data_IF_346179542357
#
_entry.id   IF_346179542357
#
_cell.length_a   1.000
_cell.length_b   1.000
_cell.length_c   1.000
_cell.angle_alpha   90.00
_cell.angle_beta   90.00
_cell.angle_gamma   90.00
#
_symmetry.space_group_name_H-M   'P 1'
#
loop_
_entity.id
_entity.type
_entity.pdbx_description
1 polymer ?
#
# COMPACT_ATOMS: atom_id res chain seq x y z
N UNK A 1 12.19 19.68 14.70
CA UNK A 1 12.61 18.46 14.41
C UNK A 1 11.56 16.86 14.50
N UNK A 2 10.95 16.81 13.96
CA UNK A 2 10.26 15.43 14.26
C UNK A 2 10.82 14.13 14.09
N UNK A 3 10.93 13.28 15.53
CA UNK A 3 11.33 12.50 15.71
C UNK A 3 10.37 11.41 14.72
N UNK A 4 10.99 11.10 13.67
CA UNK A 4 10.19 9.92 12.24
C UNK A 4 10.40 8.85 13.73
N UNK A 5 8.76 8.10 14.08
CA UNK A 5 8.88 6.78 14.60
C UNK A 5 8.93 6.07 13.15
N UNK A 6 10.03 5.36 12.56
CA UNK A 6 10.44 4.36 11.64
C UNK A 6 9.85 2.99 12.68
N UNK A 7 8.63 3.09 12.73
CA UNK A 7 8.18 1.25 13.36
C UNK A 7 8.58 0.63 11.65
N UNK A 8 9.69 0.03 12.42
CA UNK A 8 10.19 -1.22 11.42
C UNK A 8 9.29 -2.25 11.90
N UNK A 9 8.20 -2.41 10.89
CA UNK A 9 7.32 -3.94 10.92
C UNK A 9 8.34 -4.94 10.45
N UNK A 10 8.34 -6.03 10.73
CA UNK A 10 9.09 -7.04 10.25
C UNK A 10 7.77 -8.54 10.28
N UNK A 11 8.13 -9.45 9.31
CA UNK A 11 7.67 -10.46 8.82
C UNK A 11 7.67 -11.41 10.07
N UNK A 12 6.58 -12.12 10.71
CA UNK A 12 6.27 -12.93 12.06
C UNK A 12 5.77 -11.76 13.02
N UNK A 13 6.14 -10.56 12.76
CA UNK A 13 5.07 -9.88 13.84
C UNK A 13 3.80 -9.90 14.40
N UNK A 14 3.41 -9.78 15.36
CA UNK A 14 1.66 -9.54 15.91
C UNK A 14 1.48 -8.46 15.60
N UNK A 15 -0.02 -8.00 15.04
CA UNK A 15 -0.16 -6.53 15.21
C UNK A 15 -1.89 -6.59 15.77
N UNK A 16 -1.57 -6.43 16.95
CA UNK A 16 -2.91 -6.15 17.74
C UNK A 16 -4.04 -5.23 17.21
N UNK A 17 -3.86 -4.31 17.18
CA UNK A 17 -4.28 -3.22 16.22
C UNK A 17 -4.58 -3.12 14.94
N UNK A 18 -5.66 -3.90 14.43
CA UNK A 18 -5.29 -3.63 12.93
C UNK A 18 -7.14 -3.12 12.40
N UNK A 19 -6.85 -2.94 11.16
CA UNK A 19 -8.14 -1.47 10.86
C UNK A 19 -9.76 -3.47 10.20
N UNK A 20 -8.90 -5.20 9.84
CA UNK A 20 -9.28 -5.95 9.58
C UNK A 20 -10.69 -6.74 10.46
N UNK A 21 -10.86 -6.04 11.75
CA UNK A 21 -11.08 -6.85 12.42
C UNK A 21 -12.56 -7.38 12.13
N UNK A 22 -13.28 -6.87 11.03
CA UNK A 22 -14.23 -7.31 10.70
C UNK A 22 -14.37 -8.31 9.49
N UNK A 23 -12.61 -8.57 8.80
CA UNK A 23 -12.74 -9.69 7.60
C UNK A 23 -11.27 -9.07 6.55
N UNK A 24 -11.33 -10.10 5.61
CA UNK A 24 -10.59 -9.63 4.51
C UNK A 24 -10.69 -8.17 4.07
N UNK A 25 -9.59 -7.73 3.33
CA UNK A 25 -10.24 -6.74 2.71
C UNK A 25 -8.32 -5.87 2.17
N UNK A 26 -8.36 -4.64 2.01
CA UNK A 26 -6.98 -3.28 1.87
C UNK A 26 -7.32 -2.40 2.56
N UNK A 27 -6.37 -1.52 3.27
CA UNK A 27 -6.95 -0.06 3.25
C UNK A 27 -4.91 0.33 2.31
N UNK A 28 -5.37 1.65 1.98
CA UNK A 28 -4.10 2.97 1.52
C UNK A 28 -4.18 3.56 2.42
N UNK A 29 -2.55 4.16 2.64
CA UNK A 29 -2.36 5.33 3.50
C UNK A 29 -1.38 5.76 2.23
N UNK A 30 -1.30 6.93 2.32
CA UNK A 30 -0.67 7.66 1.19
C UNK A 30 -0.16 9.58 1.77
N UNK A 31 0.78 10.01 1.22
CA UNK A 31 0.73 11.42 1.29
C UNK A 31 0.97 11.89 3.25
N UNK A 32 0.94 10.93 4.39
CA UNK A 32 1.73 11.56 5.18
C UNK A 32 3.03 11.82 5.40
N UNK A 33 3.23 12.64 6.60
CA UNK A 33 4.73 13.07 6.70
C UNK A 33 5.14 12.15 7.98
N UNK A 34 4.06 11.79 8.62
CA UNK A 34 4.54 10.19 9.66
C UNK A 34 4.60 9.07 9.45
N UNK A 35 5.04 8.52 8.47
CA UNK A 35 4.51 6.98 7.66
C UNK A 35 4.87 7.10 6.59
N UNK A 36 5.47 6.45 5.98
CA UNK A 36 5.88 5.72 4.69
C UNK A 36 4.08 5.37 4.01
N UNK A 37 4.13 5.43 2.42
CA UNK A 37 3.03 5.00 1.86
C UNK A 37 2.90 3.61 1.67
N UNK A 38 1.83 3.26 2.40
CA UNK A 38 1.67 1.71 2.42
C UNK A 38 0.42 1.07 1.36
N UNK A 39 0.02 -0.04 1.31
CA UNK A 39 -0.84 -0.58 1.17
C UNK A 39 -0.90 -2.10 2.30
N UNK A 40 -2.13 -1.93 3.12
CA UNK A 40 -2.26 -2.64 4.32
C UNK A 40 -3.31 -3.87 3.50
N UNK A 41 -2.72 -5.07 3.04
CA UNK A 41 -3.91 -6.04 2.96
C UNK A 41 -4.32 -7.27 4.18
N UNK A 42 -4.95 -7.45 4.66
CA UNK A 42 -5.42 -8.38 5.66
C UNK A 42 -6.19 -9.89 4.95
N UNK A 43 -5.99 -10.79 5.03
CA UNK A 43 -6.26 -12.24 4.78
C UNK A 43 -6.46 -12.69 5.55
N UNK A 44 -7.61 -13.82 5.84
CA UNK A 44 -7.94 -15.14 7.08
C UNK A 44 -6.93 -16.19 6.04
N UNK A 45 -6.51 -16.95 6.72
CA UNK A 45 -5.87 -18.08 6.92
C UNK A 45 -4.71 -17.82 5.80
N UNK A 46 -3.60 -17.20 5.45
CA UNK A 46 -2.64 -17.26 4.58
C UNK A 46 -1.66 -18.05 4.72
N UNK A 47 -2.18 -18.67 3.46
CA UNK A 47 -0.91 -20.18 2.86
C UNK A 47 0.08 -20.01 3.03
N UNK A 48 0.96 -21.21 2.85
CA UNK A 48 2.53 -20.74 2.71
C UNK A 48 2.72 -20.48 1.02
N UNK A 49 1.88 -20.89 0.16
CA UNK A 49 1.51 -20.57 -1.58
C UNK A 49 1.36 -19.11 -1.58
N UNK A 50 0.10 -18.90 -1.22
CA UNK A 50 -0.18 -17.27 -0.88
C UNK A 50 0.55 -16.46 -0.88
N UNK A 51 1.46 -16.62 0.55
CA UNK A 51 2.43 -16.16 1.38
C UNK A 51 3.52 -15.54 -0.18
N UNK A 52 4.42 -16.92 -0.46
CA UNK A 52 5.11 -16.52 -1.53
C UNK A 52 4.67 -15.65 -2.69
N UNK A 53 3.36 -16.18 -3.12
CA UNK A 53 2.71 -15.36 -4.48
C UNK A 53 2.46 -13.96 -3.95
N UNK A 54 2.15 -13.88 -2.75
CA UNK A 54 2.48 -12.02 -2.30
C UNK A 54 4.07 -11.46 -2.53
N UNK A 55 4.74 -12.28 -1.79
CA UNK A 55 5.95 -11.83 -1.93
C UNK A 55 6.53 -11.31 -3.84
N UNK A 56 6.46 -12.26 -4.50
CA UNK A 56 7.05 -12.68 -5.85
C UNK A 56 6.14 -12.28 -6.74
N UNK A 57 4.82 -11.74 -6.89
CA UNK A 57 3.93 -11.99 -8.13
C UNK A 57 3.97 -10.58 -8.35
N UNK A 58 3.96 -9.98 -10.06
CA UNK A 58 3.76 -8.94 -10.37
C UNK A 58 2.65 -8.02 -9.81
N UNK A 59 2.94 -7.21 -9.80
CA UNK A 59 2.19 -6.06 -8.97
C UNK A 59 1.69 -5.11 -10.37
N UNK A 60 0.30 -4.62 -10.03
CA UNK A 60 -0.27 -3.67 -10.78
C UNK A 60 -0.95 -2.87 -10.16
N UNK A 61 -1.31 -1.40 -10.38
CA UNK A 61 -1.60 -0.55 -10.27
C UNK A 61 -2.85 0.66 -10.52
N UNK A 62 -4.16 0.88 -10.49
CA UNK A 62 -4.57 1.46 -11.37
C UNK A 62 -5.65 2.23 -10.53
N UNK A 63 -6.30 3.47 -11.12
CA UNK A 63 -7.61 4.30 -10.37
C UNK A 63 -8.68 4.69 -10.82
N UNK A 64 -9.69 4.88 -10.58
CA UNK A 64 -10.91 5.08 -10.79
C UNK A 64 -11.24 6.55 -10.16
N UNK A 65 -11.22 7.97 -10.97
CA UNK A 65 -11.54 8.90 -10.02
C UNK A 65 -12.59 9.51 -10.40
N UNK A 66 -13.73 10.24 -10.19
CA UNK A 66 -15.06 11.14 -10.22
C UNK A 66 -14.27 12.81 -9.98
N UNK A 67 -15.15 13.36 -10.87
CA UNK A 67 -15.20 14.84 -11.09
C UNK A 67 -15.77 15.60 -9.51
N UNK A 68 -16.47 14.61 -8.57
CA UNK A 68 -16.65 14.99 -7.27
C UNK A 68 -15.95 14.28 -6.18
N UNK A 69 -14.29 14.17 -6.72
CA UNK A 69 -13.31 13.43 -5.72
C UNK A 69 -13.25 12.33 -4.87
N UNK A 70 -14.49 10.77 -5.75
CA UNK A 70 -14.49 9.99 -5.33
C UNK A 70 -13.57 9.69 -6.43
N UNK A 71 -12.54 8.27 -5.38
CA UNK A 71 -10.96 7.58 -5.62
C UNK A 71 -11.38 6.27 -5.33
N UNK A 72 -11.49 5.02 -6.25
CA UNK A 72 -11.00 3.82 -6.25
C UNK A 72 -9.63 3.60 -6.72
N UNK A 73 -8.86 3.00 -5.66
CA UNK A 73 -7.64 2.51 -6.27
C UNK A 73 -7.96 0.69 -6.40
N UNK A 74 -7.36 0.02 -7.68
CA UNK A 74 -7.15 -0.99 -8.12
C UNK A 74 -5.74 -1.85 -7.56
N UNK A 75 -5.75 -2.41 -7.01
CA UNK A 75 -4.26 -3.18 -6.58
C UNK A 75 -4.18 -4.68 -6.95
N UNK A 76 -2.97 -5.16 -7.33
CA UNK A 76 -3.66 -5.95 -7.67
C UNK A 76 -2.26 -7.27 -8.00
N UNK A 77 -2.18 -7.95 -7.44
CA UNK A 77 -1.20 -9.12 -7.18
C UNK A 77 -1.74 -10.36 -7.98
N UNK A 78 -1.20 -10.83 -8.78
CA UNK A 78 -1.75 -12.31 -9.67
C UNK A 78 -3.39 -12.25 -9.80
N UNK A 79 -3.44 -13.28 -9.22
CA UNK A 79 -5.03 -13.39 -9.08
C UNK A 79 -5.72 -12.58 -8.53
N UNK A 80 -5.47 -11.70 -7.15
CA UNK A 80 -6.33 -11.04 -6.28
C UNK A 80 -6.18 -9.41 -6.19
N UNK A 81 -7.57 -9.20 -6.98
CA UNK A 81 -7.31 -7.70 -7.15
C UNK A 81 -8.13 -7.02 -5.87
N UNK A 82 -7.82 -6.14 -5.32
CA UNK A 82 -8.31 -5.40 -4.54
C UNK A 82 -8.41 -3.84 -4.08
N UNK A 83 -9.81 -3.51 -4.10
CA UNK A 83 -11.01 -2.32 -4.87
C UNK A 83 -10.48 -1.52 -3.23
N UNK A 84 -9.79 -0.40 -3.33
CA UNK A 84 -9.19 -0.06 -2.16
C UNK A 84 -9.61 2.21 -2.22
N UNK A 85 -10.24 2.16 -1.27
CA UNK A 85 -10.79 4.07 -1.00
C UNK A 85 -9.77 4.44 -0.69
N UNK A 86 -9.82 6.31 -1.46
CA UNK A 86 -8.67 6.50 -1.56
C UNK A 86 -8.85 8.00 -0.83
N UNK A 87 -8.77 8.87 0.61
CA UNK A 87 -9.03 9.86 0.89
C UNK A 87 -8.10 10.37 0.94
N UNK A 88 -7.66 11.48 0.70
CA UNK A 88 -6.34 12.39 0.77
C UNK A 88 -7.45 13.30 1.94
N UNK A 89 -8.73 14.24 1.81
CA UNK A 89 -9.13 15.31 2.29
C UNK A 89 -9.03 15.13 3.89
N UNK A 90 -9.60 13.49 3.94
CA UNK A 90 -9.18 13.09 5.69
C UNK A 90 -7.52 12.97 6.08
N UNK A 91 -6.95 13.48 5.68
CA UNK A 91 -5.47 13.46 5.86
C UNK A 91 -5.23 15.06 7.04
N UNK A 92 -5.32 14.63 8.19
CA UNK A 92 -5.21 16.24 9.09
C UNK A 92 -4.02 17.28 8.52
N UNK A 93 -4.14 18.08 8.26
CA UNK A 93 -3.27 18.90 7.50
C UNK A 93 -1.70 19.12 8.75
N UNK A 94 -1.52 18.90 9.77
CA UNK A 94 -0.61 18.73 10.72
C UNK A 94 0.55 17.33 10.15
N UNK A 95 -0.25 16.44 9.48
CA UNK A 95 0.16 14.73 9.10
C UNK A 95 0.47 15.01 7.39
N UNK A 96 -0.22 15.97 6.17
CA UNK A 96 -0.10 15.83 5.30
C UNK A 96 1.73 15.78 4.49
N UNK A 97 1.64 15.57 3.53
CA UNK A 97 3.66 15.98 3.22
C UNK A 97 2.51 15.86 1.46
N UNK A 98 3.26 16.73 1.00
CA UNK A 98 3.05 16.84 -0.11
C UNK A 98 4.29 16.32 -1.07
N UNK A 99 4.39 15.21 -2.00
CA UNK A 99 5.47 14.60 -2.89
C UNK A 99 6.62 15.37 -3.11
N UNK A 100 7.51 15.18 -3.00
CA UNK A 100 8.92 15.78 -3.98
C UNK A 100 9.26 15.24 -4.87
N UNK A 101 8.97 13.95 -5.15
CA UNK A 101 9.50 13.02 -6.25
C UNK A 101 8.22 12.93 -7.28
N UNK A 102 9.25 12.15 -8.43
CA UNK A 102 8.89 12.02 -9.44
C UNK A 102 8.01 10.40 -9.38
N UNK A 103 8.71 9.93 -8.84
CA UNK A 103 8.02 8.48 -8.59
C UNK A 103 7.54 8.54 -6.68
N UNK A 104 6.55 7.47 -6.67
CA UNK A 104 5.98 7.58 -5.21
C UNK A 104 6.61 5.85 -4.71
N UNK A 105 7.34 5.63 -3.23
CA UNK A 105 7.73 4.12 -3.22
C UNK A 105 6.42 4.03 -2.24
N UNK A 106 6.05 2.41 -2.14
CA UNK A 106 4.84 1.88 -1.69
C UNK A 106 5.22 0.71 -0.45
N UNK A 107 4.96 0.44 0.39
CA UNK A 107 5.40 -0.03 1.25
C UNK A 107 3.93 -1.44 1.37
N UNK A 108 4.22 -2.44 0.90
CA UNK A 108 2.88 -3.42 0.70
C UNK A 108 2.95 -4.30 1.99
N UNK A 109 2.21 -4.32 2.58
CA UNK A 109 2.01 -5.61 3.98
C UNK A 109 0.93 -6.63 3.96
N UNK A 110 1.39 -7.18 4.10
CA UNK A 110 0.11 -8.49 4.30
C UNK A 110 0.05 -9.30 5.43
N UNK A 111 -1.17 -9.69 6.56
CA UNK A 111 -1.78 -9.64 7.44
C UNK A 111 -2.42 -10.72 7.61
N UNK A 112 -1.84 -11.75 8.06
CA UNK A 112 -3.01 -12.91 8.20
C UNK A 112 -3.88 -12.48 9.84
N UNK A 113 -5.24 -12.29 9.07
CA UNK A 113 -5.72 -11.98 10.18
C UNK A 113 -6.53 -13.00 11.25
N UNK A 114 -6.57 -14.68 10.95
CA UNK A 114 -6.80 -15.37 11.73
C UNK A 114 -5.85 -15.60 13.05
N UNK A 115 -4.11 -15.23 13.13
CA UNK A 115 -3.66 -15.12 14.18
C UNK A 115 -2.97 -13.75 14.16
N UNK A 116 -3.17 -12.97 13.41
CA UNK A 116 -2.61 -11.52 13.56
C UNK A 116 -1.25 -10.57 13.48
N UNK A 117 -0.52 -11.89 12.33
CA UNK A 117 0.56 -12.41 11.74
C UNK A 117 1.13 -11.40 10.68
N UNK A 118 2.08 -10.68 10.60
CA UNK A 118 2.36 -9.80 9.35
C UNK A 118 3.23 -10.71 8.54
N UNK A 119 2.80 -11.20 7.63
CA UNK A 119 3.01 -12.38 6.96
C UNK A 119 4.47 -11.96 5.44
N UNK A 120 3.86 -10.55 4.85
CA UNK A 120 4.73 -10.27 3.55
C UNK A 120 5.14 -9.05 3.78
N UNK A 121 5.94 -8.19 3.72
CA UNK A 121 6.42 -6.95 3.90
C UNK A 121 7.36 -6.79 2.04
N UNK A 122 7.10 -5.63 1.53
CA UNK A 122 7.17 -5.52 0.14
C UNK A 122 7.30 -4.28 -0.26
N UNK A 123 8.96 -3.61 -1.10
CA UNK A 123 8.87 -2.27 -1.37
C UNK A 123 8.08 -2.38 -2.45
N UNK A 124 7.44 -1.35 -3.34
CA UNK A 124 7.15 -1.47 -4.82
C UNK A 124 7.39 0.15 -4.59
N UNK A 125 7.33 0.81 -6.38
CA UNK A 125 7.33 2.03 -6.85
C UNK A 125 6.63 2.46 -7.66
N UNK A 126 6.02 3.02 -7.84
CA UNK A 126 4.83 3.74 -8.78
C UNK A 126 5.22 4.17 -9.81
N UNK A 127 5.15 4.06 -10.90
CA UNK A 127 5.42 4.68 -12.59
C UNK A 127 5.25 6.26 -12.10
N UNK A 128 6.01 6.84 -13.16
CA UNK A 128 5.42 8.51 -13.14
C UNK A 128 4.16 8.31 -13.55
N UNK A 129 3.28 7.55 -14.43
CA UNK A 129 2.24 7.90 -14.64
C UNK A 129 1.26 7.76 -13.92
N UNK A 130 1.48 7.16 -13.39
CA UNK A 130 0.38 6.30 -12.11
C UNK A 130 0.73 7.34 -11.11
N UNK A 131 2.10 7.66 -10.11
CA UNK A 131 2.45 8.76 -9.84
C UNK A 131 1.37 10.27 -10.13
N UNK A 132 1.75 10.61 -11.24
CA UNK A 132 1.00 12.39 -11.35
C UNK A 132 -0.67 11.73 -11.14
N UNK A 133 -0.84 10.57 -11.48
CA UNK A 133 -2.62 10.41 -11.69
C UNK A 133 -2.82 10.53 -10.15
N UNK A 134 -2.40 9.69 -9.04
CA UNK A 134 -2.34 9.68 -7.43
C UNK A 134 -2.33 11.29 -6.58
N UNK A 135 -1.25 11.97 -7.69
CA UNK A 135 -1.01 13.21 -7.02
C UNK A 135 -2.25 14.17 -7.78
N UNK A 136 -2.67 14.04 -8.49
CA UNK A 136 -3.54 14.57 -9.38
C UNK A 136 -5.34 14.92 -8.50
N UNK A 137 -5.21 13.19 -7.91
CA UNK A 137 -6.36 12.63 -7.10
C UNK A 137 -6.24 13.25 -6.11
N UNK A 138 -5.18 13.47 -4.98
CA UNK A 138 -4.81 14.06 -3.98
C UNK A 138 -5.05 15.27 -4.13
N UNK A 139 -4.54 16.17 -5.12
CA UNK A 139 -4.84 17.76 -5.27
C UNK A 139 -6.32 18.04 -4.88
N UNK A 140 -6.94 17.45 -6.03
CA UNK A 140 -8.76 17.69 -6.30
C UNK A 140 -9.08 17.25 -4.84
N UNK A 141 -8.91 16.11 -4.00
CA UNK A 141 -9.37 15.98 -2.74
C UNK A 141 -8.71 16.67 -1.59
N UNK A 142 -7.88 17.09 -1.77
CA UNK A 142 -7.63 18.45 -0.71
C UNK A 142 -8.36 19.71 -1.05
N UNK A 143 -8.68 19.98 -2.20
CA UNK A 143 -9.11 21.24 -2.58
C UNK A 143 -10.77 21.27 -2.07
N UNK A 144 -11.29 20.11 -1.70
CA UNK A 144 -12.75 19.79 -1.05
C UNK A 144 -13.09 20.07 0.46
N UNK A 145 -13.86 20.76 0.66
CA UNK A 145 -13.51 21.25 2.28
C UNK A 145 -13.83 20.56 3.19
N UNK A 146 -15.25 19.45 3.14
CA UNK A 146 -15.37 18.45 3.32
C UNK A 146 -14.93 16.99 3.11
N UNK A 147 -14.23 16.42 4.07
CA UNK A 147 -13.71 14.89 3.49
C UNK A 147 -14.96 13.94 3.92
N UNK A 148 -15.74 14.10 4.00
CA UNK A 148 -16.92 13.34 4.43
C UNK A 148 -17.71 13.17 3.11
N UNK A 149 -17.75 14.20 2.10
CA UNK A 149 -18.31 14.65 0.69
C UNK A 149 -17.19 13.35 0.29
N UNK A 150 -16.00 13.78 -0.22
CA UNK A 150 -14.86 12.50 -0.57
C UNK A 150 -15.70 10.93 -0.07
N UNK A 151 -15.55 10.45 1.25
CA UNK A 151 -16.00 9.62 1.66
C UNK A 151 -17.37 9.07 0.87
N UNK A 152 -18.47 9.70 1.16
CA UNK A 152 -19.29 9.64 0.57
C UNK A 152 -19.51 9.28 -1.20
N UNK A 153 -18.83 10.11 -1.61
CA UNK A 153 -18.60 9.37 -3.01
C UNK A 153 -17.96 8.15 -3.18
N UNK A 154 -17.08 8.15 -2.25
CA UNK A 154 -16.09 6.74 -2.32
C UNK A 154 -16.89 5.52 -2.33
N UNK A 155 -17.85 5.57 -0.94
CA UNK A 155 -19.24 4.39 -0.79
C UNK A 155 -19.93 4.85 -2.00
N UNK A 156 -20.36 5.55 -2.39
CA UNK A 156 -20.87 5.60 -3.65
C UNK A 156 -20.69 4.72 -4.59
N UNK A 157 -19.25 4.82 -5.22
CA UNK A 157 -18.68 4.19 -5.81
C UNK A 157 -18.42 2.39 -5.56
N UNK A 158 -18.16 2.32 -4.46
CA UNK A 158 -17.92 0.67 -4.30
C UNK A 158 -19.55 0.21 -4.12
N UNK A 159 -20.67 1.20 -3.93
CA UNK A 159 -21.95 0.69 -4.32
C UNK A 159 -22.31 0.50 -5.64
N UNK A 160 -21.85 0.81 -6.18
CA UNK A 160 -22.46 0.94 -7.88
C UNK A 160 -21.44 0.63 -8.50
N UNK A 161 -20.42 0.18 -8.28
CA UNK A 161 -19.44 -0.42 -9.58
C UNK A 161 -18.63 -1.52 -9.19
N UNK A 162 -19.07 -2.73 -10.00
CA UNK A 162 -18.23 -4.00 -9.33
C UNK A 162 -16.87 -4.02 -9.86
N UNK A 163 -15.71 -5.25 -9.12
CA UNK A 163 -14.61 -5.35 -9.37
C UNK A 163 -14.31 -5.20 -10.78
N UNK A 164 -15.36 -6.27 -11.21
CA UNK A 164 -14.79 -6.71 -12.58
C UNK A 164 -15.47 -5.40 -13.30
N UNK A 165 -16.60 -4.59 -13.31
CA UNK A 165 -17.03 -3.28 -14.30
C UNK A 165 -15.54 -2.71 -13.87
N UNK A 166 -14.58 -2.06 -12.86
CA UNK A 166 -13.58 -1.33 -12.83
C UNK A 166 -12.90 -1.68 -13.30
N UNK A 167 -12.22 -2.64 -13.05
CA UNK A 167 -10.92 -3.37 -14.49
C UNK A 167 -11.17 -3.04 -15.71
N UNK A 168 -12.80 -2.94 -16.11
CA UNK A 168 -12.83 -2.59 -17.82
C UNK A 168 -12.77 -0.78 -17.55
N UNK A 169 -13.05 -0.24 -16.83
CA UNK A 169 -12.98 1.26 -17.07
C UNK A 169 -11.53 1.85 -16.77
N UNK A 170 -10.84 1.13 -15.84
CA UNK A 170 -9.21 1.78 -15.05
C UNK A 170 -8.17 0.56 -16.23
N UNK A 171 -7.33 1.23 -16.69
CA UNK A 171 -5.73 0.74 -16.97
C UNK A 171 -5.07 0.53 -15.35
N UNK A 172 -4.64 -1.12 -15.48
CA UNK A 172 -3.91 -1.82 -14.53
C UNK A 172 -2.22 -1.17 -15.39
N UNK A 173 -1.69 -0.61 -14.41
CA UNK A 173 0.02 -0.25 -14.94
C UNK A 173 0.64 -1.35 -13.99
N UNK A 174 1.71 -2.53 -14.47
CA UNK A 174 2.47 -2.95 -13.73
C UNK A 174 3.55 -1.92 -12.65
N UNK A 175 3.78 -1.94 -11.84
CA UNK A 175 4.52 -1.46 -10.81
C UNK A 175 5.17 -2.50 -10.04
N UNK A 176 6.79 -1.74 -10.09
CA UNK A 176 8.10 -2.29 -10.28
C UNK A 176 8.15 -3.34 -8.41
N UNK A 177 8.78 -3.96 -8.36
CA UNK A 177 9.39 -4.07 -6.82
C UNK A 177 10.95 -3.96 -6.39
N UNK A 178 11.19 -2.83 -5.69
CA UNK A 178 12.30 -2.06 -5.11
C UNK A 178 12.53 -3.39 -4.45
N UNK A 179 13.45 -4.12 -4.93
CA UNK A 179 14.64 -4.48 -4.34
C UNK A 179 15.20 -3.83 -3.88
N UNK A 180 15.56 -3.91 -2.25
CA UNK A 180 16.21 -2.96 -1.31
C UNK A 180 17.69 -3.54 -1.57
N UNK A 181 18.54 -3.51 -2.21
CA UNK A 181 19.86 -3.83 -1.98
C UNK A 181 19.97 -4.90 -0.64
N UNK A 182 20.60 -6.19 -1.11
CA UNK A 182 20.18 -7.23 -0.17
C UNK A 182 20.99 -6.65 1.44
N UNK A 183 20.98 -6.60 2.33
CA UNK A 183 22.04 -6.49 3.38
C UNK A 183 22.64 -8.20 3.30
N UNK A 184 23.98 -8.04 2.17
CA UNK A 184 24.75 -9.06 2.61
C UNK A 184 25.20 -8.83 3.98
N UNK A 185 24.51 -9.92 4.95
CA UNK A 185 25.45 -10.05 6.20
C UNK A 185 26.65 -10.68 5.85
N UNK A 186 27.46 -9.87 5.58
CA UNK A 186 29.04 -10.22 5.67
C UNK A 186 29.56 -11.18 7.00
N UNK A 187 29.19 -12.40 6.74
CA UNK A 187 30.32 -13.67 7.33
C UNK A 187 31.39 -13.63 7.16
N UNK A 188 32.18 -13.07 7.20
CA UNK A 188 33.56 -12.96 7.20
C UNK A 188 34.17 -13.78 8.11
N UNK A 189 34.24 -15.73 7.84
CA UNK A 189 34.75 -16.72 8.57
C UNK A 189 35.98 -16.27 8.36
N UNK A 190 36.72 -15.44 9.75
CA UNK A 190 37.71 -15.22 9.71
C UNK A 190 39.00 -17.44 10.25
N UNK A 191 39.30 -17.55 9.25
CA UNK A 191 40.65 -18.67 9.45
C UNK A 191 41.21 -18.26 9.98
N UNK A 192 40.76 -18.60 11.33
CA UNK A 192 41.80 -18.48 12.90
C UNK A 192 42.42 -20.00 12.76
N UNK A 193 43.23 -20.16 11.32
CA UNK A 193 44.42 -21.68 11.07
C UNK A 193 45.76 -20.79 11.90
N UNK A 194 45.71 -21.32 13.51
CA UNK A 194 47.23 -21.70 13.73
C UNK A 194 48.46 -22.44 12.83
N UNK A 195 49.60 -21.57 12.35
CA UNK A 195 50.69 -22.31 12.46
C UNK A 195 51.81 -21.31 12.77
N UNK A 196 52.86 -22.20 13.71
CA UNK A 196 54.24 -21.75 14.05
C UNK A 196 54.53 -20.39 14.40
#
# INVERSE_FOLDING_TARGET
MAVHSNQQFHVGQIIDEHPFVAGDGAVIEMFRNDMSNIVFIGLTGITAEEQQMMAEATAEFGLMKTDNGGCLVVFKLAELAFDIQFNAAAIPSEYFQQPTTSTLALSMMALDTANNELKVIRELSLPEAVTQQMIDVMQAQRAIEDPMAVNAENMHLLNTVSTEELLTKITLTPIQTVIAPSCSCGHNHEDGHHHH
#
